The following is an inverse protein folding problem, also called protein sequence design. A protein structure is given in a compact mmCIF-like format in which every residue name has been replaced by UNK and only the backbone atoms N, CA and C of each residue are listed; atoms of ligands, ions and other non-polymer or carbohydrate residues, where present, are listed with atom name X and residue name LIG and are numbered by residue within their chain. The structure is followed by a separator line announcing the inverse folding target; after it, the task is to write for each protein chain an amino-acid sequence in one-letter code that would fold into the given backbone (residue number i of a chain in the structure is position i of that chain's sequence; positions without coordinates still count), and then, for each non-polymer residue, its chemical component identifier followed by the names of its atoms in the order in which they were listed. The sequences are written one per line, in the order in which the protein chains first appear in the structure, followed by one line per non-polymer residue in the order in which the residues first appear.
data_IF_017486645666
#
_entry.id   IF_017486645666
#
_cell.length_a   1.000
_cell.length_b   1.000
_cell.length_c   1.000
_cell.angle_alpha   90.00
_cell.angle_beta   90.00
_cell.angle_gamma   90.00
#
_symmetry.space_group_name_H-M   'P 1'
#
loop_
_entity.id
_entity.type
_entity.pdbx_description
1 polymer ?
#
# COMPACT_ATOMS: atom_id res chain seq x y z
N UNK A 1 6.49 -40.36 7.27
CA UNK A 1 6.07 -39.38 8.32
C UNK A 1 4.62 -39.73 8.43
N UNK A 2 4.26 -40.07 9.33
CA UNK A 2 3.01 -40.48 10.12
C UNK A 2 2.16 -38.90 9.83
N UNK A 3 1.07 -38.45 9.60
CA UNK A 3 0.60 -37.07 9.73
C UNK A 3 -0.51 -37.48 10.64
N UNK A 4 -0.36 -37.02 11.74
CA UNK A 4 -1.40 -37.03 12.91
C UNK A 4 -3.24 -36.99 12.68
N UNK A 5 -3.98 -37.75 12.51
CA UNK A 5 -5.44 -37.60 12.17
C UNK A 5 -6.06 -36.70 12.54
N UNK A 6 -5.79 -35.79 13.78
CA UNK A 6 -6.10 -34.73 14.36
C UNK A 6 -5.42 -33.42 13.32
N UNK A 7 -4.50 -33.70 12.83
CA UNK A 7 -3.45 -32.20 11.92
C UNK A 7 -4.65 -32.54 11.11
N UNK A 8 -4.73 -34.06 9.93
CA UNK A 8 -5.59 -33.83 8.91
C UNK A 8 -7.04 -33.28 8.88
N UNK A 9 -7.55 -33.89 10.11
CA UNK A 9 -8.98 -33.30 10.81
C UNK A 9 -9.07 -31.67 10.54
N UNK A 10 -8.44 -30.77 11.19
CA UNK A 10 -8.19 -29.75 11.30
C UNK A 10 -7.73 -29.05 9.99
N UNK A 11 -6.93 -29.46 9.20
CA UNK A 11 -6.95 -28.87 8.16
C UNK A 11 -8.43 -28.80 7.06
N UNK A 12 -8.95 -29.98 7.10
CA UNK A 12 -10.15 -30.47 6.37
C UNK A 12 -11.31 -29.56 7.14
N UNK A 13 -11.45 -28.99 8.39
CA UNK A 13 -12.36 -28.03 9.05
C UNK A 13 -11.89 -26.71 8.45
N UNK A 14 -10.62 -26.34 8.21
CA UNK A 14 -10.07 -25.07 8.04
C UNK A 14 -10.27 -24.67 6.68
N UNK A 15 -10.21 -25.96 5.68
CA UNK A 15 -10.61 -25.55 4.07
C UNK A 15 -12.44 -25.32 4.43
N UNK A 16 -12.95 -26.40 4.93
CA UNK A 16 -14.16 -26.00 4.59
C UNK A 16 -14.67 -24.79 5.08
N UNK A 17 -14.39 -24.07 6.15
CA UNK A 17 -14.64 -22.73 6.98
C UNK A 17 -14.13 -21.93 5.26
N UNK A 18 -12.68 -22.16 4.79
CA UNK A 18 -12.46 -20.82 4.11
C UNK A 18 -13.50 -21.24 2.47
N UNK A 19 -13.88 -22.02 2.26
CA UNK A 19 -14.45 -22.44 1.31
C UNK A 19 -15.91 -21.61 1.39
N UNK A 20 -16.56 -21.50 2.50
CA UNK A 20 -17.77 -20.87 2.78
C UNK A 20 -17.95 -19.48 2.57
N UNK A 21 -16.35 -19.08 3.08
CA UNK A 21 -16.05 -17.27 3.19
C UNK A 21 -15.96 -17.24 1.22
N UNK A 22 -15.15 -18.06 0.66
CA UNK A 22 -14.90 -18.00 -0.63
C UNK A 22 -16.26 -17.54 -1.54
N UNK A 23 -17.18 -18.80 -1.24
CA UNK A 23 -18.80 -18.99 -1.87
C UNK A 23 -19.43 -17.69 -1.60
N UNK A 24 -19.63 -16.98 -0.35
CA UNK A 24 -19.87 -15.61 -0.05
C UNK A 24 -19.20 -14.72 -0.96
N UNK A 25 -18.00 -14.57 -1.21
CA UNK A 25 -17.22 -13.40 -1.87
C UNK A 25 -17.64 -13.72 -3.49
N UNK A 26 -17.68 -15.08 -3.95
CA UNK A 26 -18.00 -15.00 -4.97
C UNK A 26 -19.59 -15.64 -5.63
N UNK A 27 -20.54 -14.84 -5.05
CA UNK A 27 -21.72 -15.19 -5.04
C UNK A 27 -22.43 -16.00 -6.97
N UNK A 28 -21.67 -14.73 -7.11
CA UNK A 28 -22.32 -15.05 -9.36
C UNK A 28 -21.00 -14.12 -9.95
N UNK A 29 -19.73 -14.70 -11.00
CA UNK A 29 -18.99 -14.25 -11.88
C UNK A 29 -19.38 -12.87 -12.61
N UNK A 30 -20.90 -13.14 -12.97
CA UNK A 30 -22.10 -12.60 -13.85
C UNK A 30 -21.74 -10.95 -13.37
N UNK A 31 -22.14 -10.73 -12.43
CA UNK A 31 -21.76 -9.36 -11.71
C UNK A 31 -20.92 -8.36 -11.94
N UNK A 32 -21.12 -7.75 -12.90
CA UNK A 32 -19.23 -6.81 -13.03
C UNK A 32 -19.15 -5.88 -11.69
N UNK A 33 -20.83 -5.86 -10.71
CA UNK A 33 -20.60 -5.09 -9.58
C UNK A 33 -19.77 -5.32 -8.34
N UNK A 34 -20.00 -6.81 -8.57
CA UNK A 34 -19.53 -7.62 -7.34
C UNK A 34 -17.77 -7.77 -7.94
N UNK A 35 -17.58 -7.75 -8.88
CA UNK A 35 -16.36 -7.77 -8.87
C UNK A 35 -15.90 -6.78 -8.69
N UNK A 36 -16.08 -5.78 -9.26
CA UNK A 36 -15.41 -4.40 -8.69
C UNK A 36 -15.51 -3.81 -7.43
N UNK A 37 -16.38 -4.30 -6.60
CA UNK A 37 -16.21 -3.75 -5.03
C UNK A 37 -15.66 -5.22 -4.51
N UNK A 38 -15.05 -6.62 -4.74
CA UNK A 38 -14.31 -7.25 -4.10
C UNK A 38 -12.92 -6.44 -4.47
N UNK A 39 -12.43 -6.45 -6.10
CA UNK A 39 -11.43 -5.71 -6.03
C UNK A 39 -11.27 -4.19 -5.02
N UNK A 40 -11.93 -3.73 -5.22
CA UNK A 40 -12.04 -2.50 -4.23
C UNK A 40 -11.89 -2.99 -2.61
N UNK A 41 -12.34 -3.58 -2.09
CA UNK A 41 -11.88 -4.07 -1.30
C UNK A 41 -10.61 -4.84 -1.15
N UNK A 42 -10.35 -5.61 -1.77
CA UNK A 42 -8.83 -6.19 -1.36
C UNK A 42 -7.67 -5.09 -2.18
N UNK A 43 -8.03 -4.01 -2.37
CA UNK A 43 -7.07 -2.72 -2.76
C UNK A 43 -6.35 -2.68 -1.45
N UNK A 44 -5.28 -2.11 -1.60
CA UNK A 44 -4.10 -1.70 -0.56
C UNK A 44 -4.66 -0.36 0.26
N UNK A 45 -5.97 0.43 -0.70
CA UNK A 45 -5.95 1.71 -0.28
C UNK A 45 -7.77 1.83 -0.33
N UNK A 46 -8.40 0.10 0.46
CA UNK A 46 -9.93 0.41 0.64
C UNK A 46 -10.13 0.71 2.41
N UNK A 47 -10.28 2.00 2.95
CA UNK A 47 -10.61 2.63 4.06
C UNK A 47 -11.52 1.23 5.08
N UNK A 48 -12.18 1.39 4.00
CA UNK A 48 -13.34 -0.15 5.15
C UNK A 48 -13.81 -1.37 3.82
N UNK A 49 -12.52 -2.04 3.85
CA UNK A 49 -13.26 -3.10 2.83
C UNK A 49 -14.45 -4.00 3.17
N UNK A 50 -14.96 -4.04 4.43
CA UNK A 50 -16.44 -5.13 5.09
C UNK A 50 -17.20 -3.59 4.66
N UNK A 51 -17.15 -2.38 4.50
CA UNK A 51 -18.39 -1.48 4.47
C UNK A 51 -18.16 -1.68 2.64
N UNK A 52 -17.30 -1.73 1.86
CA UNK A 52 -17.51 -1.94 0.60
C UNK A 52 -18.21 -3.15 -0.17
N UNK A 53 -18.15 -4.56 0.81
CA UNK A 53 -18.59 -5.22 0.49
C UNK A 53 -19.78 -5.28 0.69
N UNK A 54 -20.53 -5.02 2.17
CA UNK A 54 -21.65 -4.91 2.56
C UNK A 54 -22.76 -4.17 1.78
N UNK A 55 -22.21 -2.81 1.11
CA UNK A 55 -22.73 -2.09 -0.08
C UNK A 55 -22.89 -3.04 -1.51
N UNK A 56 -22.52 -3.80 -1.52
CA UNK A 56 -22.39 -4.72 -2.64
C UNK A 56 -23.51 -5.57 -2.40
N UNK A 57 -23.88 -5.74 -1.39
CA UNK A 57 -24.67 -6.93 -0.76
C UNK A 57 -24.04 -8.32 -0.87
N UNK A 58 -22.58 -8.40 -0.49
CA UNK A 58 -22.11 -9.12 -0.23
C UNK A 58 -21.39 -9.50 1.37
N UNK A 59 -22.41 -10.27 2.62
CA UNK A 59 -22.02 -10.26 3.62
C UNK A 59 -21.59 -11.70 4.11
N UNK A 60 -19.99 -11.31 4.75
CA UNK A 60 -19.31 -12.52 5.00
C UNK A 60 -18.65 -12.63 6.60
N UNK A 61 -19.43 -11.82 7.46
CA UNK A 61 -19.24 -11.25 8.77
C UNK A 61 -19.46 -12.60 9.98
N UNK A 62 -20.53 -13.48 9.42
CA UNK A 62 -20.51 -14.50 10.16
C UNK A 62 -19.38 -15.70 9.88
N UNK A 63 -19.31 -15.94 8.89
CA UNK A 63 -18.34 -16.91 8.22
C UNK A 63 -16.87 -16.56 8.55
N UNK A 64 -16.67 -15.72 8.65
CA UNK A 64 -15.59 -14.84 9.16
C UNK A 64 -15.21 -15.17 10.90
N UNK A 65 -16.10 -14.95 11.67
CA UNK A 65 -16.28 -15.07 12.82
C UNK A 65 -16.34 -16.09 13.50
N UNK A 66 -17.28 -16.76 12.43
CA UNK A 66 -17.09 -18.82 12.67
C UNK A 66 -15.80 -19.06 12.26
N UNK A 67 -14.72 -18.77 11.42
CA UNK A 67 -13.25 -18.88 11.11
C UNK A 67 -12.34 -18.48 12.17
N UNK A 68 -12.44 -17.06 12.69
CA UNK A 68 -11.88 -16.82 13.86
C UNK A 68 -11.87 -17.50 14.95
N UNK A 69 -13.52 -17.65 15.40
CA UNK A 69 -13.36 -18.58 16.56
C UNK A 69 -12.58 -19.54 16.15
N UNK A 70 -12.62 -20.45 15.15
CA UNK A 70 -11.74 -21.83 14.51
C UNK A 70 -10.53 -21.76 15.08
N UNK A 71 -9.71 -20.58 14.59
CA UNK A 71 -8.39 -20.11 14.86
C UNK A 71 -7.97 -19.72 16.30
N UNK A 72 -8.70 -19.52 16.89
CA UNK A 72 -8.42 -19.39 18.22
C UNK A 72 -8.50 -20.87 18.87
N UNK A 73 -9.50 -22.08 18.52
CA UNK A 73 -9.41 -22.74 19.14
C UNK A 73 -8.30 -23.70 18.92
N UNK A 74 -8.06 -23.55 17.49
CA UNK A 74 -6.87 -24.58 16.78
C UNK A 74 -5.49 -23.81 17.33
N UNK A 75 -5.31 -22.49 18.18
CA UNK A 75 -4.02 -21.65 18.37
C UNK A 75 -4.16 -22.02 19.95
N UNK A 76 -5.00 -21.91 20.41
CA UNK A 76 -5.32 -21.91 21.92
C UNK A 76 -5.37 -20.38 22.28
N UNK A 77 -5.31 -19.54 21.65
CA UNK A 77 -4.95 -17.87 21.90
C UNK A 77 -6.56 -17.38 22.00
N UNK A 78 -7.18 -16.63 23.29
CA UNK A 78 -8.36 -15.81 22.90
C UNK A 78 -7.55 -14.75 21.68
N UNK A 79 -9.40 -14.87 21.18
CA UNK A 79 -9.53 -13.46 20.20
C UNK A 79 -9.43 -12.33 21.12
N UNK A 80 -8.39 -11.58 20.87
CA UNK A 80 -8.01 -10.29 21.01
C UNK A 80 -8.88 -9.41 20.19
N UNK A 81 -10.03 -8.69 20.51
CA UNK A 81 -10.54 -7.53 19.53
C UNK A 81 -9.46 -6.84 19.10
N UNK A 82 -9.04 -6.99 17.53
CA UNK A 82 -8.25 -6.12 16.87
C UNK A 82 -8.31 -4.94 17.35
N UNK A 83 -7.95 -3.83 17.60
CA UNK A 83 -7.87 -2.54 17.73
C UNK A 83 -8.20 -2.10 16.21
N UNK A 84 -8.87 -1.82 15.53
CA UNK A 84 -8.95 -0.94 14.06
C UNK A 84 -7.27 -0.75 14.25
N UNK A 85 -6.08 -1.57 12.97
CA UNK A 85 -5.37 -0.78 12.44
C UNK A 85 -5.42 0.28 12.24
N UNK A 86 -5.05 1.62 12.56
CA UNK A 86 -4.64 2.75 12.30
C UNK A 86 -4.82 2.35 10.88
N UNK A 87 -6.16 3.30 10.34
CA UNK A 87 -6.36 3.62 8.50
C UNK A 87 -4.78 3.71 8.18
N UNK A 88 -4.21 3.23 7.31
CA UNK A 88 -2.99 3.25 6.88
C UNK A 88 -1.92 4.56 7.19
N UNK A 89 -1.32 4.84 8.31
CA UNK A 89 -0.65 6.03 8.06
C UNK A 89 -0.56 6.77 7.07
N UNK A 90 -0.97 7.85 6.74
CA UNK A 90 -0.88 8.74 5.59
C UNK A 90 0.41 8.61 5.75
N UNK A 91 1.18 8.66 4.79
CA UNK A 91 2.78 8.57 5.08
C UNK A 91 3.04 10.31 4.74
N UNK A 92 2.90 11.20 5.29
CA UNK A 92 2.93 12.69 5.21
C UNK A 92 4.37 12.88 4.66
N UNK A 93 4.14 12.87 3.49
CA UNK A 93 5.26 13.68 2.95
C UNK A 93 5.58 15.12 3.66
N UNK A 94 7.43 15.07 3.69
CA UNK A 94 7.58 16.25 4.45
C UNK A 94 7.65 16.78 3.20
N UNK A 95 6.61 18.05 3.25
CA UNK A 95 5.75 19.20 2.37
C UNK A 95 7.17 20.17 2.20
N UNK A 96 8.00 20.62 3.09
CA UNK A 96 8.80 21.51 2.44
C UNK A 96 10.10 20.52 1.25
N UNK A 97 10.66 19.14 1.86
CA UNK A 97 11.32 18.44 0.88
C UNK A 97 10.77 18.53 -0.57
N UNK A 98 9.12 17.85 -0.69
CA UNK A 98 8.00 17.77 -1.56
C UNK A 98 7.95 19.31 -2.58
N UNK A 99 7.77 20.45 -1.78
CA UNK A 99 7.84 21.86 -2.50
C UNK A 99 9.02 21.73 -3.06
N UNK A 100 10.36 21.90 -2.69
CA UNK A 100 11.70 22.37 -3.47
C UNK A 100 11.88 21.27 -4.58
N UNK A 101 11.69 20.19 -4.32
CA UNK A 101 11.64 18.85 -5.84
C UNK A 101 10.46 19.25 -6.53
N UNK A 102 9.53 19.91 -6.63
CA UNK A 102 8.61 20.03 -7.48
C UNK A 102 9.20 21.33 -7.97
N UNK A 103 9.83 22.91 -7.09
CA UNK A 103 10.12 24.05 -7.90
C UNK A 103 11.46 23.41 -8.90
N UNK A 104 12.42 22.58 -7.99
CA UNK A 104 13.51 22.16 -9.68
C UNK A 104 12.71 21.93 -10.64
N UNK A 105 11.95 20.73 -10.62
CA UNK A 105 11.24 19.98 -11.59
C UNK A 105 10.52 20.82 -12.72
N UNK A 106 9.61 21.65 -12.09
CA UNK A 106 8.88 22.65 -12.91
C UNK A 106 10.06 23.57 -13.60
N UNK A 107 10.95 24.02 -13.22
CA UNK A 107 11.85 24.73 -13.53
C UNK A 107 12.67 24.22 -14.70
N UNK A 108 13.16 22.52 -14.78
CA UNK A 108 13.46 22.12 -15.65
C UNK A 108 12.42 22.00 -17.22
N UNK A 109 11.06 21.74 -16.19
CA UNK A 109 10.21 21.68 -17.64
C UNK A 109 10.21 23.07 -18.28
N UNK A 110 10.00 24.10 -17.13
CA UNK A 110 10.33 25.50 -17.93
C UNK A 110 10.93 25.46 -19.12
N UNK A 111 12.29 25.30 -18.63
CA UNK A 111 13.30 25.44 -19.47
C UNK A 111 13.40 24.20 -20.52
N UNK A 112 12.38 23.59 -20.99
CA UNK A 112 12.20 22.62 -21.76
C UNK A 112 13.34 21.90 -21.77
N UNK A 113 13.77 21.09 -20.61
CA UNK A 113 14.37 20.09 -20.34
C UNK A 113 15.82 20.57 -20.93
N UNK A 114 16.31 21.48 -21.13
CA UNK A 114 18.01 21.65 -22.10
C UNK A 114 18.96 21.14 -20.78
N UNK A 115 19.62 20.81 -22.05
CA UNK A 115 20.83 20.09 -20.92
C UNK A 115 21.58 20.83 -19.64
N UNK A 116 21.35 22.43 -20.15
CA UNK A 116 22.18 23.16 -18.91
C UNK A 116 20.95 23.26 -17.92
N UNK A 117 19.75 23.36 -17.68
CA UNK A 117 18.49 23.15 -16.83
C UNK A 117 18.61 21.89 -16.43
N UNK A 118 19.15 20.68 -17.06
CA UNK A 118 19.05 19.26 -16.55
C UNK A 118 20.27 19.16 -15.52
N UNK A 119 21.35 19.58 -15.56
CA UNK A 119 23.01 19.45 -14.86
C UNK A 119 22.85 20.02 -13.81
N UNK A 120 21.60 21.72 -13.45
CA UNK A 120 21.77 22.52 -12.80
C UNK A 120 20.91 21.92 -11.43
N UNK A 121 19.85 21.10 -12.14
CA UNK A 121 18.76 20.04 -11.46
C UNK A 121 19.38 19.08 -11.07
N UNK A 122 20.39 18.36 -11.28
CA UNK A 122 21.28 17.28 -10.85
C UNK A 122 22.17 17.54 -9.93
N UNK A 123 22.89 18.52 -10.25
CA UNK A 123 23.84 19.47 -9.32
C UNK A 123 23.03 19.54 -7.89
N UNK A 124 22.02 19.97 -7.69
CA UNK A 124 20.64 21.04 -6.78
C UNK A 124 20.54 19.51 -6.27
N UNK A 125 19.62 18.70 -6.85
CA UNK A 125 19.05 17.26 -6.35
C UNK A 125 20.31 16.55 -5.57
N UNK A 126 21.16 16.47 -6.33
CA UNK A 126 22.63 15.61 -5.55
C UNK A 126 23.33 15.95 -4.58
N UNK A 127 23.59 17.93 -4.35
CA UNK A 127 23.47 18.33 -3.15
C UNK A 127 22.89 17.66 -2.09
N UNK A 128 21.32 18.28 -2.42
CA UNK A 128 20.72 17.95 -1.11
C UNK A 128 20.61 16.25 -0.30
N UNK A 129 20.72 15.78 -1.47
CA UNK A 129 21.18 14.07 -1.14
C UNK A 129 21.93 13.78 -0.36
N UNK A 130 23.47 14.34 -0.48
CA UNK A 130 25.05 14.54 0.19
C UNK A 130 24.75 14.99 1.12
N UNK A 131 23.92 15.90 1.54
CA UNK A 131 23.85 16.88 2.90
C UNK A 131 22.71 16.12 4.14
N UNK A 132 21.36 15.79 3.12
CA UNK A 132 20.69 14.71 4.02
C UNK A 132 21.50 13.68 4.48
N UNK A 133 22.11 12.70 3.73
CA UNK A 133 22.98 11.58 3.88
C UNK A 133 24.26 11.53 5.28
N UNK A 134 24.51 12.83 5.52
CA UNK A 134 25.42 13.63 6.52
C UNK A 134 24.76 13.69 8.04
N UNK A 135 23.28 13.49 8.07
CA UNK A 135 22.39 13.79 9.37
C UNK A 135 22.18 12.24 9.80
N UNK A 136 21.86 12.64 10.95
CA UNK A 136 20.96 10.86 11.68
C UNK A 136 19.79 10.54 10.62
N UNK A 137 19.80 9.17 10.54
CA UNK A 137 18.61 8.41 9.81
C UNK A 137 17.57 8.46 10.96
N UNK A 138 16.91 9.69 10.79
CA UNK A 138 15.58 9.54 11.07
C UNK A 138 13.91 9.51 10.18
N UNK A 139 13.32 8.98 10.75
CA UNK A 139 12.09 8.80 9.71
C UNK A 139 11.94 9.84 9.00
N UNK A 140 11.81 11.21 9.13
CA UNK A 140 11.67 12.69 8.89
C UNK A 140 13.09 12.41 7.13
N UNK A 141 14.25 12.27 7.89
CA UNK A 141 15.21 12.24 7.43
C UNK A 141 15.31 11.57 6.11
N UNK A 142 15.07 10.07 6.47
CA UNK A 142 14.66 9.45 4.92
C UNK A 142 13.72 9.64 4.39
N UNK A 143 12.58 9.97 4.54
CA UNK A 143 11.63 10.63 3.86
C UNK A 143 12.45 11.51 2.32
N UNK A 144 12.92 12.60 3.19
CA UNK A 144 13.16 13.74 2.39
C UNK A 144 14.24 13.11 1.76
N UNK A 145 15.05 12.55 1.79
CA UNK A 145 15.82 11.54 0.74
C UNK A 145 15.82 10.80 0.02
N UNK A 146 14.62 10.42 0.25
CA UNK A 146 14.07 9.04 -0.68
C UNK A 146 13.34 10.30 -1.67
N UNK A 147 12.59 11.52 -1.44
CA UNK A 147 12.42 12.56 -2.39
C UNK A 147 12.99 13.05 -3.20
N UNK A 148 14.42 13.34 -2.75
CA UNK A 148 15.50 13.85 -3.42
C UNK A 148 16.01 12.75 -4.83
N UNK A 149 16.19 11.48 -3.87
CA UNK A 149 16.91 10.72 -4.30
C UNK A 149 15.86 9.88 -5.61
N UNK A 150 14.79 9.71 -5.56
CA UNK A 150 13.88 9.75 -6.49
C UNK A 150 13.78 10.75 -7.65
N UNK A 151 13.80 11.66 -7.14
CA UNK A 151 13.94 13.11 -8.20
C UNK A 151 15.00 12.98 -9.24
N UNK A 152 16.24 12.77 -8.28
CA UNK A 152 17.43 12.88 -9.39
C UNK A 152 17.82 11.52 -9.95
N UNK A 153 17.31 10.11 -9.69
CA UNK A 153 16.99 8.93 -10.62
C UNK A 153 15.76 9.62 -12.03
N UNK A 154 14.89 10.29 -11.81
CA UNK A 154 13.71 10.80 -13.01
C UNK A 154 14.75 11.56 -14.32
N UNK A 155 15.15 12.92 -13.18
CA UNK A 155 16.29 13.27 -14.01
C UNK A 155 17.40 13.35 -14.54
N UNK A 156 18.45 12.14 -14.40
CA UNK A 156 19.41 11.01 -14.48
C UNK A 156 18.82 10.41 -16.11
N UNK A 157 17.89 9.65 -16.00
CA UNK A 157 17.11 8.80 -16.71
C UNK A 157 16.25 9.66 -18.00
N UNK A 158 15.90 10.59 -17.71
CA UNK A 158 15.14 11.49 -18.54
C UNK A 158 13.70 11.18 -18.98
N UNK A 159 12.87 10.51 -17.28
CA UNK A 159 11.66 9.96 -17.08
C UNK A 159 10.86 10.82 -17.07
N UNK A 160 11.02 11.87 -17.68
CA UNK A 160 9.90 12.91 -18.07
C UNK A 160 8.40 12.74 -17.63
N UNK A 161 7.54 11.70 -17.89
CA UNK A 161 6.29 11.57 -18.33
C UNK A 161 6.17 10.84 -16.43
N UNK A 162 7.06 10.42 -15.43
CA UNK A 162 7.20 10.73 -14.48
C UNK A 162 7.03 11.75 -13.60
N UNK A 163 7.44 12.84 -13.90
CA UNK A 163 7.43 13.51 -12.52
C UNK A 163 5.85 14.02 -12.60
N UNK A 164 5.07 13.91 -13.55
CA UNK A 164 3.47 13.98 -12.90
C UNK A 164 2.57 13.19 -11.67
N UNK A 165 3.82 12.17 -11.78
CA UNK A 165 3.14 11.62 -10.61
C UNK A 165 3.45 12.19 -8.87
N UNK A 166 4.45 13.17 -9.34
CA UNK A 166 5.12 13.61 -7.94
C UNK A 166 3.89 14.57 -7.66
N UNK A 167 3.48 15.28 -8.75
CA UNK A 167 2.53 16.43 -8.41
C UNK A 167 1.22 15.72 -7.70
N UNK A 168 0.92 14.41 -7.52
CA UNK A 168 -0.43 13.94 -7.20
C UNK A 168 -0.12 13.71 -5.62
N UNK A 169 0.61 13.40 -5.17
CA UNK A 169 1.14 13.32 -3.88
C UNK A 169 0.45 14.95 -3.17
#
# INVERSE_FOLDING_TARGET
MYVDENVKKTIRDALEKSMKIADKLIPDVSSVKHLDAISRAIANDAEDPFQILRNAGIEIEPELEEFRQFLAEISGKKIEEKKKAPAGETLELPSDALLDVLSILQALEFADYSEKAREKALQKLSSAVRELSRKDPTPESLLKLGLYAYALELVKEERWENIGKLRKF
#
